data_IF_587521450587
#
_entry.id   IF_587521450587
#
_cell.length_a   1.000
_cell.length_b   1.000
_cell.length_c   1.000
_cell.angle_alpha   90.00
_cell.angle_beta   90.00
_cell.angle_gamma   90.00
#
_symmetry.space_group_name_H-M   'P 1'
#
loop_
_entity.id
_entity.type
_entity.pdbx_description
1 polymer ?
#
# COMPACT_ATOMS: atom_id res chain seq x y z
N UNK A 1 -3.75 -18.96 4.77
CA UNK A 1 -3.11 -17.85 3.63
C UNK A 1 -2.49 -16.97 3.75
N UNK A 2 -1.81 -17.32 4.48
CA UNK A 2 -0.80 -15.49 5.02
C UNK A 2 0.11 -15.22 3.27
N UNK A 3 0.67 -14.67 3.00
CA UNK A 3 1.39 -13.96 1.85
C UNK A 3 1.04 -14.84 0.70
N UNK A 4 -0.27 -15.00 0.34
CA UNK A 4 -0.74 -15.32 -1.04
C UNK A 4 -1.44 -14.52 -1.70
N UNK A 5 -1.30 -14.35 -2.98
CA UNK A 5 -2.60 -13.51 -3.81
C UNK A 5 -3.43 -14.66 -4.69
N UNK A 6 -4.65 -14.32 -4.63
CA UNK A 6 -5.65 -15.00 -5.11
C UNK A 6 -6.25 -14.30 -6.19
N UNK A 7 -6.45 -14.61 -7.70
CA UNK A 7 -6.95 -13.33 -8.14
C UNK A 7 -7.58 -14.27 -9.87
N UNK A 8 -8.50 -14.11 -10.04
CA UNK A 8 -10.06 -14.30 -10.94
C UNK A 8 -8.84 -14.09 -12.64
N UNK A 9 -8.83 -15.02 -13.04
CA UNK A 9 -8.75 -15.22 -14.92
C UNK A 9 -9.83 -15.68 -15.75
N UNK A 10 -11.06 -14.43 -15.56
CA UNK A 10 -12.30 -15.04 -15.96
C UNK A 10 -12.52 -15.20 -17.56
N UNK A 11 -11.52 -14.85 -18.06
CA UNK A 11 -11.76 -15.53 -19.59
C UNK A 11 -10.92 -16.84 -19.54
N UNK A 12 -10.23 -17.25 -18.72
CA UNK A 12 -9.67 -18.72 -18.60
C UNK A 12 -10.26 -19.65 -17.95
N UNK A 13 -11.48 -19.54 -17.33
CA UNK A 13 -12.23 -20.21 -16.48
C UNK A 13 -11.44 -20.29 -15.37
N UNK A 14 -10.72 -19.57 -14.65
CA UNK A 14 -9.94 -20.39 -13.30
C UNK A 14 -9.58 -18.78 -12.47
N UNK A 15 -9.39 -19.72 -11.43
CA UNK A 15 -8.66 -18.73 -9.99
C UNK A 15 -7.54 -18.87 -9.82
N UNK A 16 -6.24 -17.82 -10.29
CA UNK A 16 -5.12 -18.62 -9.78
C UNK A 16 -4.56 -18.22 -8.32
N UNK A 17 -3.53 -18.56 -7.67
CA UNK A 17 -2.78 -18.17 -6.98
C UNK A 17 -1.53 -18.61 -7.02
N UNK A 18 -0.85 -17.90 -6.13
CA UNK A 18 0.56 -17.28 -5.99
C UNK A 18 0.92 -16.62 -4.49
N UNK A 19 2.64 -17.39 -4.51
CA UNK A 19 2.93 -16.85 -3.53
C UNK A 19 3.58 -15.20 -3.45
N UNK A 20 3.48 -14.54 -2.57
CA UNK A 20 4.04 -13.13 -2.54
C UNK A 20 4.97 -13.43 -1.62
N UNK A 21 6.63 -13.02 -2.15
CA UNK A 21 8.08 -13.03 -1.33
C UNK A 21 8.39 -11.33 -1.72
N UNK A 22 8.61 -10.96 -0.43
CA UNK A 22 9.01 -9.53 -0.27
C UNK A 22 10.47 -9.23 -0.89
N UNK A 23 11.37 -9.49 -1.48
CA UNK A 23 12.63 -8.79 -1.89
C UNK A 23 12.59 -7.14 -1.72
N UNK A 24 13.23 -6.76 -0.68
CA UNK A 24 13.46 -5.09 -0.11
C UNK A 24 12.04 -4.67 -0.17
N UNK A 25 12.32 -3.62 -1.81
CA UNK A 25 10.95 -3.32 -1.93
C UNK A 25 10.26 -3.87 -2.66
N UNK A 26 10.49 -4.72 -3.47
CA UNK A 26 9.83 -5.02 -4.48
C UNK A 26 9.01 -6.49 -3.75
N UNK A 27 8.04 -6.89 -4.45
CA UNK A 27 7.59 -7.83 -4.47
C UNK A 27 7.17 -9.12 -5.87
N UNK A 28 8.27 -10.09 -5.48
CA UNK A 28 8.31 -11.61 -6.21
C UNK A 28 6.79 -12.21 -6.27
N UNK A 29 6.51 -12.62 -7.32
CA UNK A 29 5.42 -13.48 -7.44
C UNK A 29 5.74 -15.15 -7.98
N UNK A 30 5.07 -16.09 -7.19
CA UNK A 30 5.37 -17.24 -7.86
C UNK A 30 4.38 -17.94 -7.71
N UNK A 31 4.10 -19.11 -8.72
CA UNK A 31 3.32 -20.17 -8.64
C UNK A 31 3.72 -20.89 -7.42
N UNK A 32 2.35 -21.38 -6.29
CA UNK A 32 2.42 -22.13 -5.42
C UNK A 32 3.63 -23.64 -6.22
N UNK A 33 3.95 -24.08 -4.88
CA UNK A 33 4.83 -25.64 -5.35
C UNK A 33 3.73 -26.43 -5.08
N UNK A 34 3.35 -27.61 -6.56
CA UNK A 34 2.59 -28.57 -6.38
C UNK A 34 1.60 -28.08 -7.27
N UNK A 35 1.29 -26.27 -7.78
CA UNK A 35 0.49 -26.59 -8.68
C UNK A 35 1.25 -25.71 -10.20
N UNK A 36 1.90 -26.48 -10.65
CA UNK A 36 2.83 -26.06 -11.98
C UNK A 36 1.73 -26.69 -12.95
N UNK A 37 0.85 -27.53 -12.87
CA UNK A 37 0.37 -28.07 -13.79
C UNK A 37 -1.45 -28.41 -13.67
N UNK A 38 -1.56 -27.21 -12.76
CA UNK A 38 -3.04 -27.11 -12.48
C UNK A 38 -3.51 -25.78 -11.78
N UNK A 39 -4.34 -25.22 -11.70
CA UNK A 39 -4.61 -24.15 -11.35
C UNK A 39 -5.63 -24.39 -9.91
N UNK A 40 -5.58 -23.15 -9.17
CA UNK A 40 -6.18 -23.28 -7.38
C UNK A 40 -7.68 -23.62 -7.69
N UNK A 41 -8.47 -23.19 -8.68
CA UNK A 41 -9.71 -23.58 -9.17
C UNK A 41 -9.81 -23.27 -10.94
N UNK A 42 -10.49 -24.47 -11.20
CA UNK A 42 -10.60 -24.71 -12.96
C UNK A 42 -12.07 -25.42 -12.91
N UNK A 43 -12.03 -25.12 -14.52
CA UNK A 43 -13.82 -24.82 -14.41
C UNK A 43 -13.51 -25.82 -15.73
N UNK A 44 -13.99 -26.97 -15.93
CA UNK A 44 -14.33 -27.45 -17.17
C UNK A 44 -15.46 -26.60 -18.44
N UNK A 45 -16.61 -25.98 -17.29
CA UNK A 45 -17.68 -25.44 -17.91
C UNK A 45 -16.87 -23.76 -18.56
N UNK A 46 -17.25 -23.79 -19.65
CA UNK A 46 -16.68 -22.61 -20.35
C UNK A 46 -17.19 -21.04 -19.71
N UNK A 47 -18.77 -21.03 -19.72
CA UNK A 47 -19.34 -20.27 -19.32
C UNK A 47 -19.14 -20.01 -17.71
N UNK A 48 -18.02 -20.71 -16.89
CA UNK A 48 -17.97 -20.05 -16.05
C UNK A 48 -16.48 -18.57 -16.14
N UNK A 49 -17.27 -17.76 -15.18
CA UNK A 49 -16.54 -16.65 -15.40
C UNK A 49 -16.51 -15.68 -14.15
N UNK A 50 -15.50 -16.00 -12.79
CA UNK A 50 -14.99 -15.40 -11.86
C UNK A 50 -14.15 -14.30 -11.80
N UNK A 51 -15.38 -13.27 -11.24
CA UNK A 51 -15.23 -11.91 -11.40
C UNK A 51 -14.83 -11.00 -10.15
N UNK A 52 -14.99 -11.59 -8.91
CA UNK A 52 -14.80 -11.54 -8.03
C UNK A 52 -14.46 -12.24 -6.86
N UNK A 53 -13.56 -12.26 -5.85
CA UNK A 53 -13.14 -12.55 -4.94
C UNK A 53 -13.89 -11.89 -3.42
N UNK A 54 -13.99 -12.64 -2.46
CA UNK A 54 -14.06 -11.70 -1.01
C UNK A 54 -14.24 -12.62 0.07
N UNK A 55 -13.34 -12.39 1.17
CA UNK A 55 -13.35 -13.29 2.24
C UNK A 55 -14.56 -13.09 3.00
N UNK A 56 -15.13 -14.46 3.09
CA UNK A 56 -16.72 -14.22 4.13
C UNK A 56 -16.24 -14.35 5.78
N UNK A 57 -17.72 -13.90 6.68
CA UNK A 57 -17.56 -13.85 7.47
C UNK A 57 -17.22 -15.30 8.38
N UNK A 58 -17.51 -16.25 7.83
CA UNK A 58 -16.61 -17.86 7.89
C UNK A 58 -15.26 -17.91 7.57
N UNK A 59 -14.38 -17.35 7.05
CA UNK A 59 -13.18 -17.52 6.23
C UNK A 59 -13.12 -18.13 5.16
N UNK A 60 -13.95 -18.64 4.67
CA UNK A 60 -14.19 -19.28 3.52
C UNK A 60 -14.41 -17.94 2.27
N UNK A 61 -13.89 -18.51 1.05
CA UNK A 61 -13.73 -17.51 -0.22
C UNK A 61 -14.44 -17.49 -0.85
N UNK A 62 -15.82 -16.61 -1.18
CA UNK A 62 -16.90 -16.44 -1.74
C UNK A 62 -16.07 -15.56 -3.33
N UNK A 63 -16.95 -16.45 -4.00
CA UNK A 63 -16.09 -16.19 -5.81
C UNK A 63 -17.59 -15.69 -6.51
N UNK A 64 -17.56 -14.47 -6.84
CA UNK A 64 -18.50 -14.12 -8.09
C UNK A 64 -18.21 -14.49 -9.24
N UNK A 65 -18.71 -15.55 -9.97
CA UNK A 65 -19.15 -16.20 -11.34
C UNK A 65 -19.86 -15.44 -12.01
N UNK A 66 -19.87 -14.50 -12.80
CA UNK A 66 -20.92 -14.24 -13.89
C UNK A 66 -21.77 -14.59 -14.44
N UNK A 67 -21.25 -15.88 -15.53
CA UNK A 67 -21.96 -16.74 -15.66
C UNK A 67 -22.66 -16.55 -17.04
N UNK A 68 -21.89 -16.31 -18.23
CA UNK A 68 -22.19 -16.15 -19.62
C UNK A 68 -21.67 -16.73 -21.09
N UNK A 69 -22.01 -17.33 -21.78
CA UNK A 69 -21.62 -17.77 -23.35
C UNK A 69 -20.10 -17.05 -23.85
N UNK A 70 -20.19 -15.37 -23.71
CA UNK A 70 -19.38 -15.03 -23.91
C UNK A 70 -19.27 -13.20 -22.93
N UNK A 71 -18.03 -13.53 -22.54
CA UNK A 71 -17.55 -12.29 -21.71
C UNK A 71 -17.14 -11.03 -22.13
N UNK A 72 -16.36 -10.90 -23.24
CA UNK A 72 -16.63 -9.67 -24.09
C UNK A 72 -17.63 -9.04 -23.85
N UNK A 73 -17.40 -7.55 -23.96
CA UNK A 73 -18.47 -6.85 -24.55
C UNK A 73 -18.80 -7.13 -26.12
N UNK A 74 -19.78 -6.32 -26.64
CA UNK A 74 -20.25 -6.78 -27.81
C UNK A 74 -19.57 -5.86 -28.85
N UNK A 75 -19.04 -4.84 -28.41
CA UNK A 75 -17.51 -3.90 -29.48
C UNK A 75 -16.51 -4.93 -29.48
N UNK A 76 -15.85 -5.36 -28.81
CA UNK A 76 -14.62 -6.99 -28.48
C UNK A 76 -14.93 -7.76 -29.66
N UNK A 77 -15.81 -8.09 -29.99
CA UNK A 77 -16.46 -9.40 -30.85
C UNK A 77 -16.60 -9.06 -32.16
N UNK A 78 -15.86 -9.51 -33.03
CA UNK A 78 -15.57 -9.43 -34.71
C UNK A 78 -17.24 -9.89 -34.97
N UNK A 79 -18.03 -9.04 -36.09
CA UNK A 79 -19.22 -9.12 -36.23
C UNK A 79 -19.77 -10.67 -37.34
N UNK A 80 -18.64 -11.41 -37.48
CA UNK A 80 -19.14 -12.71 -37.74
C UNK A 80 -19.04 -13.51 -36.82
N UNK A 81 -19.01 -13.57 -35.49
CA UNK A 81 -18.97 -14.21 -34.74
C UNK A 81 -19.92 -13.86 -33.58
N UNK A 82 -20.62 -12.61 -33.64
CA UNK A 82 -21.89 -12.02 -33.15
C UNK A 82 -23.36 -12.56 -33.90
N UNK A 83 -22.95 -13.49 -35.02
CA UNK A 83 -24.09 -14.04 -35.61
C UNK A 83 -24.12 -15.76 -35.35
N UNK A 84 -23.16 -16.17 -34.57
CA UNK A 84 -22.79 -17.23 -34.35
C UNK A 84 -23.20 -17.68 -32.69
N UNK A 85 -23.54 -16.73 -32.22
CA UNK A 85 -22.90 -16.66 -30.54
C UNK A 85 -24.00 -16.14 -29.67
N UNK A 86 -24.47 -16.88 -28.90
CA UNK A 86 -25.67 -15.99 -27.77
C UNK A 86 -25.17 -14.75 -26.77
N UNK A 87 -24.76 -13.54 -27.45
CA UNK A 87 -24.08 -12.69 -27.16
C UNK A 87 -24.40 -12.50 -25.35
N UNK A 88 -25.67 -12.48 -24.98
CA UNK A 88 -26.29 -12.34 -23.73
C UNK A 88 -26.67 -13.70 -22.95
N UNK A 89 -25.90 -14.80 -23.67
CA UNK A 89 -26.71 -16.27 -22.94
C UNK A 89 -25.88 -16.38 -21.91
N UNK A 90 -26.72 -17.07 -20.88
CA UNK A 90 -26.21 -17.20 -19.19
C UNK A 90 -26.34 -15.43 -18.08
N UNK A 91 -26.75 -14.89 -18.82
CA UNK A 91 -26.84 -13.17 -18.27
C UNK A 91 -27.61 -13.52 -16.91
N UNK A 92 -28.76 -14.17 -16.39
CA UNK A 92 -29.50 -14.42 -15.35
C UNK A 92 -29.27 -15.58 -14.59
N UNK A 93 -28.19 -16.46 -15.02
CA UNK A 93 -27.39 -17.57 -14.51
C UNK A 93 -26.21 -17.49 -13.46
N UNK A 94 -26.11 -16.17 -13.45
CA UNK A 94 -24.85 -15.59 -12.03
C UNK A 94 -25.10 -16.59 -10.64
N UNK A 95 -23.39 -16.87 -10.77
CA UNK A 95 -23.65 -17.77 -9.49
C UNK A 95 -22.65 -17.15 -8.35
N UNK A 96 -22.63 -17.76 -7.31
CA UNK A 96 -22.30 -17.36 -6.00
C UNK A 96 -21.77 -18.49 -5.71
N UNK A 97 -20.22 -19.02 -5.53
CA UNK A 97 -19.55 -19.98 -5.14
C UNK A 97 -19.04 -19.69 -3.51
N UNK A 98 -18.94 -20.60 -2.33
CA UNK A 98 -18.62 -20.18 -1.17
C UNK A 98 -17.08 -21.84 -1.32
N UNK A 99 -16.23 -20.92 -1.65
CA UNK A 99 -15.15 -21.86 -1.29
C UNK A 99 -14.09 -22.25 0.27
N UNK A 100 -14.28 -23.70 0.94
CA UNK A 100 -14.04 -23.80 1.93
C UNK A 100 -13.30 -25.37 1.99
N UNK A 101 -12.34 -25.33 2.87
CA UNK A 101 -11.56 -26.62 3.45
C UNK A 101 -12.96 -27.93 3.81
N UNK A 102 -12.73 -29.14 3.51
CA UNK A 102 -13.26 -30.07 4.33
C UNK A 102 -12.97 -30.00 5.86
N UNK A 103 -12.16 -29.36 6.65
CA UNK A 103 -12.05 -29.63 7.77
C UNK A 103 -12.43 -28.25 8.43
N UNK A 104 -13.18 -27.86 7.68
CA UNK A 104 -13.32 -26.10 8.31
C UNK A 104 -13.96 -26.06 9.17
N UNK A 105 -13.74 -25.60 10.30
CA UNK A 105 -14.47 -25.41 11.64
C UNK A 105 -15.45 -24.40 11.77
N UNK A 106 -16.57 -24.95 12.24
CA UNK A 106 -17.89 -23.98 11.90
C UNK A 106 -17.99 -22.67 12.56
N UNK A 107 -18.04 -21.95 11.60
CA UNK A 107 -17.76 -20.30 12.19
C UNK A 107 -18.60 -19.77 13.22
N UNK A 108 -18.08 -19.04 14.25
CA UNK A 108 -18.74 -18.61 15.20
C UNK A 108 -18.51 -16.86 14.96
N UNK A 109 -18.64 -16.95 14.06
CA UNK A 109 -18.84 -14.94 13.98
C UNK A 109 -19.80 -14.31 15.02
N UNK A 110 -19.83 -13.79 15.47
CA UNK A 110 -20.67 -13.43 16.27
C UNK A 110 -21.34 -12.12 15.34
N UNK A 111 -22.72 -12.09 15.48
CA UNK A 111 -23.63 -10.98 14.99
C UNK A 111 -23.13 -9.38 15.02
N UNK A 112 -22.37 -9.21 14.34
CA UNK A 112 -21.35 -8.29 14.09
C UNK A 112 -22.36 -6.90 14.60
N UNK A 113 -23.31 -6.55 13.90
CA UNK A 113 -24.31 -5.66 13.70
C UNK A 113 -25.17 -5.50 14.99
N UNK A 114 -25.33 -6.40 16.05
CA UNK A 114 -25.64 -6.27 16.95
C UNK A 114 -24.50 -6.08 18.41
N UNK A 115 -23.16 -5.95 18.01
CA UNK A 115 -22.59 -5.78 19.07
C UNK A 115 -22.21 -4.13 19.39
N UNK A 116 -22.14 -3.86 20.71
CA UNK A 116 -21.68 -2.62 21.35
C UNK A 116 -20.32 -2.01 20.67
N UNK A 117 -20.42 -1.05 20.62
CA UNK A 117 -18.68 0.18 20.47
C UNK A 117 -17.90 -1.16 20.95
N UNK A 118 -18.05 -1.11 22.34
CA UNK A 118 -16.81 -1.54 23.45
C UNK A 118 -16.79 -3.47 22.19
N UNK A 119 -17.68 -3.66 22.36
CA UNK A 119 -16.75 -5.15 21.84
C UNK A 119 -16.78 -4.68 20.11
N UNK A 120 -17.37 -3.92 19.27
CA UNK A 120 -16.51 -3.54 18.56
C UNK A 120 -15.40 -3.03 18.28
N UNK A 121 -14.84 -2.02 19.05
CA UNK A 121 -13.15 -1.91 19.29
C UNK A 121 -12.44 -3.14 19.85
N UNK A 122 -12.70 -4.44 20.36
CA UNK A 122 -12.20 -5.59 20.50
C UNK A 122 -11.83 -5.71 18.87
N UNK A 123 -13.25 -6.49 18.41
CA UNK A 123 -12.88 -6.81 16.88
C UNK A 123 -12.06 -5.87 15.45
N UNK A 124 -11.79 -4.59 15.96
CA UNK A 124 -10.49 -4.10 15.06
C UNK A 124 -9.20 -4.34 15.09
N UNK A 125 -8.94 -5.05 15.82
CA UNK A 125 -7.52 -5.92 16.08
C UNK A 125 -7.95 -7.62 15.92
N UNK A 126 -8.90 -8.00 15.63
CA UNK A 126 -9.11 -9.82 15.65
C UNK A 126 -8.13 -9.93 14.49
N UNK A 127 -7.85 -10.97 14.56
CA UNK A 127 -7.01 -11.87 13.86
C UNK A 127 -7.99 -12.21 12.20
N UNK A 128 -9.10 -12.06 12.00
CA UNK A 128 -9.62 -12.55 11.02
C UNK A 128 -9.96 -10.66 9.89
N UNK A 129 -9.51 -11.08 9.02
CA UNK A 129 -10.17 -10.02 7.85
C UNK A 129 -11.45 -9.52 8.03
N UNK A 130 -11.93 -10.34 7.90
CA UNK A 130 -14.00 -9.84 7.93
C UNK A 130 -14.12 -9.27 9.18
N UNK A 131 -13.77 -9.59 10.22
CA UNK A 131 -14.07 -9.17 11.65
C UNK A 131 -13.75 -7.93 11.80
N UNK A 132 -12.56 -7.54 11.78
CA UNK A 132 -11.68 -6.48 11.57
C UNK A 132 -12.03 -5.25 11.09
N UNK A 133 -12.47 -5.31 9.22
CA UNK A 133 -13.04 -5.18 8.26
C UNK A 133 -14.24 -4.29 8.56
N UNK A 134 -15.29 -5.31 9.34
CA UNK A 134 -16.47 -5.04 9.22
C UNK A 134 -17.01 -3.95 10.72
N UNK A 135 -16.11 -4.38 12.05
CA UNK A 135 -16.14 -3.56 13.18
C UNK A 135 -15.23 -2.39 12.91
N UNK A 136 -14.26 -1.80 11.78
CA UNK A 136 -14.03 -0.54 11.59
C UNK A 136 -15.07 -0.08 10.57
N UNK A 137 -15.94 -0.47 9.83
CA UNK A 137 -16.94 0.10 9.43
C UNK A 137 -17.91 0.28 9.96
N UNK A 138 -18.55 -0.63 10.85
CA UNK A 138 -19.88 -0.60 11.70
C UNK A 138 -19.42 0.87 12.96
N UNK A 139 -18.01 1.00 13.40
CA UNK A 139 -17.22 1.97 14.34
C UNK A 139 -17.58 3.46 13.53
N UNK A 140 -17.36 3.49 12.24
CA UNK A 140 -17.38 4.40 11.41
C UNK A 140 -18.87 5.11 11.15
N UNK A 141 -19.70 4.02 10.88
CA UNK A 141 -21.01 4.35 10.36
C UNK A 141 -22.15 5.01 11.52
N UNK A 142 -21.55 4.18 12.76
CA UNK A 142 -22.03 4.70 14.24
C UNK A 142 -21.84 5.99 14.09
N UNK A 143 -20.44 6.44 14.40
CA UNK A 143 -19.61 7.68 14.88
C UNK A 143 -20.06 8.78 14.38
N UNK A 144 -21.53 8.44 13.12
CA UNK A 144 -22.30 9.98 12.51
C UNK A 144 -23.35 10.07 13.24
N UNK A 145 -23.82 8.95 14.46
CA UNK A 145 -24.62 9.36 14.84
C UNK A 145 -24.64 9.85 16.63
N UNK A 146 -25.16 11.03 16.94
CA UNK A 146 -24.77 11.65 17.95
C UNK A 146 -24.68 11.35 19.27
N UNK A 147 -25.48 10.01 19.25
CA UNK A 147 -25.61 9.52 21.11
C UNK A 147 -24.51 8.12 21.61
N UNK A 148 -23.85 8.19 20.29
CA UNK A 148 -22.74 6.84 20.06
C UNK A 148 -21.47 7.27 20.18
N UNK A 149 -20.44 7.68 21.40
CA UNK A 149 -19.63 7.94 21.27
C UNK A 149 -18.01 6.39 21.29
N UNK A 150 -17.47 6.21 20.47
CA UNK A 150 -16.76 5.56 20.26
C UNK A 150 -15.59 5.07 21.20
N UNK A 151 -15.33 3.94 21.82
CA UNK A 151 -14.72 3.64 22.95
C UNK A 151 -13.07 3.73 22.09
N UNK A 152 -12.37 3.60 23.45
CA UNK A 152 -11.05 4.40 22.95
C UNK A 152 -10.49 2.50 22.18
N UNK A 153 -9.81 2.70 20.84
CA UNK A 153 -8.88 2.07 20.53
C UNK A 153 -7.51 2.52 20.69
N UNK A 154 -7.13 0.78 21.60
CA UNK A 154 -5.55 0.88 21.76
C UNK A 154 -5.02 0.71 20.72
N UNK A 155 -3.59 0.69 20.29
CA UNK A 155 -2.89 0.55 19.04
C UNK A 155 -2.20 -0.97 19.33
N UNK A 156 -2.30 -2.41 19.08
CA UNK A 156 -1.54 -3.46 19.57
C UNK A 156 -0.56 -3.55 19.26
N UNK A 157 0.81 -3.94 20.14
CA UNK A 157 1.61 -4.00 20.30
C UNK A 157 2.71 -4.80 19.12
N UNK A 158 1.87 -5.73 18.08
CA UNK A 158 2.29 -6.78 17.58
C UNK A 158 1.05 -7.06 16.41
N UNK A 159 1.55 -7.34 15.64
CA UNK A 159 0.43 -8.04 13.89
C UNK A 159 0.12 -7.00 13.23
N UNK A 160 1.01 -6.41 12.08
CA UNK A 160 0.75 -5.48 11.65
C UNK A 160 -0.83 -5.60 10.86
N UNK A 161 -1.44 -5.90 10.73
CA UNK A 161 -2.68 -5.89 9.60
C UNK A 161 -3.80 -4.97 10.80
N UNK A 162 -3.40 -5.39 12.24
CA UNK A 162 -4.30 -5.24 13.44
C UNK A 162 -4.02 -3.84 13.73
N UNK A 163 -2.45 -3.44 13.88
CA UNK A 163 -2.15 -2.23 14.40
C UNK A 163 -2.52 -0.77 13.25
N UNK A 164 -2.28 -1.65 12.04
CA UNK A 164 -2.68 -0.77 10.27
C UNK A 164 -4.63 -0.39 10.66
N UNK A 165 -4.99 -1.28 10.58
CA UNK A 165 -6.46 -1.47 10.83
C UNK A 165 -7.04 -0.39 12.21
N UNK A 166 -6.15 0.06 13.10
CA UNK A 166 -6.59 0.00 14.61
C UNK A 166 -6.18 1.80 14.17
N UNK A 167 -5.69 2.00 13.76
CA UNK A 167 -4.37 3.49 13.06
C UNK A 167 -5.61 4.18 12.36
N UNK A 168 -6.14 3.39 11.00
CA UNK A 168 -7.03 4.24 10.21
C UNK A 168 -8.49 3.79 10.73
N UNK A 169 -8.99 2.97 11.48
CA UNK A 169 -10.05 3.31 12.55
C UNK A 169 -9.82 4.94 13.54
N UNK A 170 -9.07 4.83 13.86
CA UNK A 170 -8.55 6.41 15.18
C UNK A 170 -8.81 7.39 13.77
N UNK A 171 -8.00 7.20 13.19
CA UNK A 171 -7.92 8.45 11.83
C UNK A 171 -9.84 8.67 11.38
N UNK A 172 -10.16 7.41 11.28
CA UNK A 172 -11.69 8.02 10.17
C UNK A 172 -13.03 8.07 11.27
N UNK A 173 -12.52 7.93 13.00
CA UNK A 173 -13.38 8.43 14.05
C UNK A 173 -12.66 9.91 14.41
N UNK A 174 -12.16 10.64 14.34
CA UNK A 174 -11.32 11.95 14.24
C UNK A 174 -10.34 11.58 15.55
N UNK A 175 -9.79 10.31 16.37
CA UNK A 175 -9.75 10.11 17.59
C UNK A 175 -7.76 9.64 17.18
N UNK A 176 -7.61 9.96 16.13
CA UNK A 176 -5.85 9.41 16.26
C UNK A 176 -4.92 10.89 16.47
N UNK A 177 -4.32 10.65 17.71
CA UNK A 177 -3.69 11.52 18.36
C UNK A 177 -2.46 11.88 18.12
N UNK A 178 -1.46 12.87 18.59
CA UNK A 178 0.00 12.34 18.24
C UNK A 178 0.89 11.48 19.22
N UNK A 179 0.17 11.21 20.01
CA UNK A 179 1.29 10.19 21.07
C UNK A 179 0.81 8.95 20.45
N UNK A 180 -0.46 8.49 19.86
CA UNK A 180 -0.32 7.09 18.48
C UNK A 180 0.23 6.87 17.86
N UNK A 181 0.54 8.22 16.69
CA UNK A 181 1.48 8.32 15.84
C UNK A 181 2.69 8.26 16.09
N UNK A 182 3.00 8.73 17.44
CA UNK A 182 4.71 8.99 17.64
C UNK A 182 5.25 7.17 18.18
N UNK A 183 4.26 6.56 18.78
CA UNK A 183 3.85 5.35 18.79
C UNK A 183 4.10 4.54 17.88
N UNK A 184 3.07 4.84 16.76
CA UNK A 184 3.38 3.51 15.97
C UNK A 184 4.46 4.10 14.68
N UNK A 185 5.05 5.26 14.56
CA UNK A 185 6.29 5.65 14.08
C UNK A 185 7.31 4.86 15.11
N UNK A 186 7.80 4.40 16.12
CA UNK A 186 8.74 3.45 16.61
C UNK A 186 8.29 2.14 16.76
N UNK A 187 7.30 1.27 16.07
CA UNK A 187 6.69 0.22 16.07
C UNK A 187 7.32 -0.76 15.57
N UNK A 188 7.04 -2.27 16.13
CA UNK A 188 8.19 -3.26 15.84
C UNK A 188 7.77 -3.51 14.15
N UNK A 189 6.81 -3.47 13.84
CA UNK A 189 6.60 -4.13 12.17
C UNK A 189 6.64 -3.05 11.38
N UNK A 190 7.21 -2.99 10.14
CA UNK A 190 7.83 -1.89 9.05
C UNK A 190 6.52 -1.51 8.33
N UNK A 191 5.83 -2.62 8.17
CA UNK A 191 4.34 -2.36 8.21
C UNK A 191 3.44 -1.13 8.74
N UNK A 192 3.44 -1.04 10.15
CA UNK A 192 3.15 0.21 10.57
C UNK A 192 3.76 1.31 10.98
N UNK A 193 4.91 1.30 10.53
CA UNK A 193 5.74 2.35 10.65
C UNK A 193 5.35 3.09 8.97
N UNK A 194 5.07 2.28 8.46
CA UNK A 194 5.20 3.02 6.78
C UNK A 194 3.40 3.64 6.81
N UNK A 195 2.84 3.04 7.44
CA UNK A 195 1.14 3.76 7.59
C UNK A 195 0.99 4.89 8.33
N UNK A 196 1.91 4.89 9.45
CA UNK A 196 2.13 6.21 10.96
C UNK A 196 2.33 7.23 9.79
N UNK A 197 3.67 6.80 8.57
CA UNK A 197 3.82 8.25 8.37
C UNK A 197 3.11 8.91 7.34
N UNK A 198 2.53 8.17 6.43
CA UNK A 198 1.53 8.52 5.82
C UNK A 198 0.37 9.35 6.69
N UNK A 199 -0.05 8.83 7.85
CA UNK A 199 -0.89 9.73 8.26
C UNK A 199 -0.49 10.85 9.40
N UNK A 200 1.11 10.61 9.33
CA UNK A 200 1.29 11.70 9.95
C UNK A 200 2.05 13.00 8.67
N UNK A 201 1.53 12.74 7.63
CA UNK A 201 1.89 14.16 6.78
C UNK A 201 1.76 15.21 7.00
N UNK A 202 0.00 15.78 6.93
CA UNK A 202 -0.07 16.79 7.45
C UNK A 202 0.35 17.51 9.00
N UNK A 203 0.34 16.73 9.68
CA UNK A 203 1.11 17.23 11.03
C UNK A 203 2.99 17.42 10.64
N UNK A 204 4.19 17.11 10.01
CA UNK A 204 4.87 16.89 10.23
C UNK A 204 5.56 19.12 10.56
N UNK A 205 5.05 19.50 9.74
CA UNK A 205 5.33 21.10 9.96
C UNK A 205 5.05 21.86 10.82
N UNK A 206 3.61 21.37 11.68
CA UNK A 206 3.27 21.49 13.03
C UNK A 206 3.05 20.92 14.19
N UNK A 207 4.14 19.99 13.98
CA UNK A 207 4.41 18.80 15.11
C UNK A 207 5.41 18.23 15.51
N UNK A 208 6.72 19.47 16.14
CA UNK A 208 8.04 19.23 16.37
C UNK A 208 8.63 17.72 16.42
N UNK A 209 7.59 16.58 17.77
CA UNK A 209 7.89 15.42 18.13
C UNK A 209 7.46 14.35 16.83
N UNK A 210 7.14 14.66 16.06
CA UNK A 210 6.34 14.26 14.62
C UNK A 210 7.53 13.88 13.95
N UNK A 211 7.79 15.05 13.41
CA UNK A 211 8.86 15.40 12.79
C UNK A 211 10.28 14.67 13.45
N UNK A 212 10.38 14.98 14.69
CA UNK A 212 12.11 14.09 14.82
C UNK A 212 11.86 12.55 14.81
N UNK A 213 10.12 12.45 15.12
CA UNK A 213 10.31 10.60 15.02
C UNK A 213 10.07 10.22 13.45
N UNK A 214 9.93 10.94 12.52
CA UNK A 214 9.65 10.33 11.50
C UNK A 214 11.38 10.55 10.77
N UNK A 215 11.76 11.37 11.08
CA UNK A 215 13.49 11.81 10.73
C UNK A 215 13.99 10.43 11.06
N UNK A 216 13.85 10.17 12.66
CA UNK A 216 14.73 8.74 12.77
C UNK A 216 14.67 8.00 11.94
N UNK A 217 13.95 7.48 11.39
CA UNK A 217 13.37 6.67 10.05
C UNK A 217 14.47 6.69 9.04
N UNK A 218 15.20 7.55 9.01
CA UNK A 218 15.76 7.54 7.65
C UNK A 218 16.85 6.72 7.85
N UNK A 219 17.30 6.04 9.32
CA UNK A 219 18.08 4.64 9.12
C UNK A 219 17.45 3.50 9.60
N UNK A 220 15.96 3.00 9.20
CA UNK A 220 14.89 2.14 9.04
C UNK A 220 15.92 0.73 8.71
N UNK A 221 15.65 -0.40 9.29
CA UNK A 221 16.14 -1.44 9.09
C UNK A 221 15.71 -1.82 7.40
N UNK A 222 14.35 -1.12 7.27
CA UNK A 222 13.33 -1.51 6.41
C UNK A 222 13.19 -0.90 4.80
N UNK A 223 13.68 -1.42 3.94
CA UNK A 223 13.47 -0.18 2.45
C UNK A 223 12.32 0.13 2.49
N UNK A 224 10.89 -0.64 2.52
CA UNK A 224 10.24 0.20 2.54
C UNK A 224 9.52 1.18 3.47
N UNK A 225 9.82 1.20 4.35
CA UNK A 225 9.90 2.59 5.69
C UNK A 225 10.47 3.45 5.38
N UNK A 226 12.21 3.32 4.53
CA UNK A 226 12.89 4.29 3.72
C UNK A 226 12.46 5.15 2.62
N UNK A 227 12.05 4.26 1.83
CA UNK A 227 11.01 4.92 0.03
C UNK A 227 9.70 5.13 0.91
N UNK A 228 8.88 5.43 1.97
CA UNK A 228 7.71 5.95 2.66
C UNK A 228 8.49 7.56 3.37
N UNK A 229 8.88 6.88 3.92
CA UNK A 229 9.49 8.11 4.44
C UNK A 229 10.45 9.49 3.22
N UNK A 230 10.71 9.34 2.34
CA UNK A 230 11.07 9.67 0.93
C UNK A 230 10.15 10.34 1.03
N UNK A 231 9.02 9.80 0.82
CA UNK A 231 7.96 10.35 0.03
C UNK A 231 7.11 11.62 0.86
N UNK A 232 7.49 10.87 2.50
CA UNK A 232 6.36 11.54 3.44
C UNK A 232 6.93 13.46 3.67
N UNK A 233 8.72 13.26 3.54
CA UNK A 233 9.15 13.97 3.66
C UNK A 233 9.06 14.90 2.90
N UNK A 234 8.37 14.92 1.81
CA UNK A 234 7.86 15.95 0.52
C UNK A 234 6.63 16.90 1.20
N UNK A 235 6.06 16.55 2.46
CA UNK A 235 5.12 17.42 2.94
C UNK A 235 5.73 18.32 4.04
N UNK A 236 6.86 17.73 4.03
CA UNK A 236 7.48 19.21 4.96
C UNK A 236 8.46 20.18 4.36
N UNK A 237 8.32 21.15 4.80
CA UNK A 237 9.01 22.39 4.04
C UNK A 237 10.07 22.63 5.84
N UNK A 238 10.45 22.08 6.46
CA UNK A 238 11.61 22.34 7.20
C UNK A 238 12.66 21.64 6.77
N UNK A 239 14.34 22.52 6.79
CA UNK A 239 15.18 22.16 6.17
C UNK A 239 15.64 21.08 6.66
N UNK A 240 15.73 20.40 7.83
CA UNK A 240 15.71 19.14 8.62
C UNK A 240 15.43 18.01 7.23
N UNK A 241 14.25 18.01 6.92
CA UNK A 241 13.76 16.82 5.56
C UNK A 241 14.74 16.77 4.62
N UNK A 242 14.89 18.17 3.90
CA UNK A 242 15.63 17.89 3.08
C UNK A 242 17.05 17.33 3.11
N UNK A 243 17.56 17.56 4.26
CA UNK A 243 19.02 16.54 4.59
C UNK A 243 18.56 15.33 4.91
N UNK A 244 17.53 15.05 5.17
CA UNK A 244 17.35 13.46 5.36
C UNK A 244 17.01 12.84 4.20
N UNK A 245 16.22 13.57 3.05
CA UNK A 245 16.48 13.06 1.77
C UNK A 245 17.66 12.78 1.80
N UNK A 246 18.83 14.12 1.43
CA UNK A 246 19.99 13.72 1.24
C UNK A 246 20.92 12.54 1.79
N UNK A 247 20.46 12.27 3.47
CA UNK A 247 21.16 11.16 3.40
C UNK A 247 20.72 10.30 2.95
N UNK A 248 19.02 9.59 2.87
CA UNK A 248 18.53 8.71 2.19
C UNK A 248 19.45 8.23 0.69
N UNK A 249 19.54 9.36 -0.27
CA UNK A 249 20.15 9.29 -1.15
C UNK A 249 21.41 8.72 -1.35
N UNK A 250 22.06 9.08 -0.35
CA UNK A 250 23.93 8.77 -0.56
C UNK A 250 23.92 7.24 0.16
N UNK A 251 23.33 6.85 1.55
CA UNK A 251 23.37 5.42 2.13
C UNK A 251 22.97 4.47 0.78
N UNK A 252 21.58 4.70 0.46
CA UNK A 252 20.50 3.76 -0.19
C UNK A 252 19.77 4.08 -1.28
N UNK A 253 20.69 4.96 -2.45
CA UNK A 253 19.84 5.46 -3.62
C UNK A 253 20.06 4.44 -4.66
N UNK A 254 20.75 3.18 -4.59
CA UNK A 254 20.31 2.57 -5.25
C UNK A 254 19.03 0.77 -5.13
N UNK A 255 18.46 1.74 -3.96
CA UNK A 255 17.04 1.25 -3.90
C UNK A 255 15.69 1.58 -4.52
N UNK A 256 15.34 0.22 -5.44
CA UNK A 256 14.58 0.53 -6.05
C UNK A 256 13.38 1.32 -6.06
N UNK A 257 13.20 2.60 -7.07
CA UNK A 257 12.26 4.03 -7.11
C UNK A 257 12.65 4.59 -5.61
N UNK A 258 13.94 4.78 -4.74
CA UNK A 258 13.91 5.44 -3.58
C UNK A 258 14.41 6.78 -4.57
N UNK A 259 15.52 6.75 -5.65
CA UNK A 259 15.57 7.94 -6.27
C UNK A 259 14.55 8.87 -6.83
N UNK A 260 13.49 8.22 -7.37
CA UNK A 260 12.39 8.52 -7.95
C UNK A 260 11.14 9.15 -6.28
N UNK A 261 11.09 8.52 -5.42
CA UNK A 261 10.51 8.95 -4.47
C UNK A 261 11.06 10.43 -3.81
N UNK A 262 12.40 10.58 -3.56
CA UNK A 262 13.54 11.57 -3.22
C UNK A 262 12.95 12.73 -4.57
N UNK A 263 13.16 12.45 -5.85
CA UNK A 263 12.89 13.50 -6.87
C UNK A 263 11.64 13.85 -6.35
N UNK A 264 10.49 13.35 -6.80
CA UNK A 264 8.77 13.55 -6.61
C UNK A 264 8.75 14.55 -4.97
N UNK A 265 9.12 14.18 -3.81
CA UNK A 265 9.55 15.35 -2.77
C UNK A 265 9.70 16.48 -2.88
N UNK A 266 10.96 16.22 -3.67
CA UNK A 266 11.40 17.92 -3.93
C UNK A 266 11.14 19.21 -4.28
N UNK A 267 9.50 19.10 -4.55
CA UNK A 267 8.84 19.94 -4.99
C UNK A 267 10.01 21.30 -6.04
N UNK A 268 10.06 22.53 -5.64
CA UNK A 268 10.94 23.48 -5.82
C UNK A 268 12.21 23.77 -4.98
N UNK A 269 12.52 22.59 -4.39
CA UNK A 269 14.07 22.49 -3.57
C UNK A 269 15.03 21.64 -4.40
N UNK A 270 14.88 21.02 -5.41
CA UNK A 270 15.62 20.90 -6.63
C UNK A 270 16.96 21.04 -6.28
N UNK A 271 17.31 22.39 -6.68
CA UNK A 271 18.62 23.93 -6.83
C UNK A 271 19.08 23.45 -5.01
N UNK A 272 18.44 23.48 -4.21
CA UNK A 272 18.56 23.51 -2.42
C UNK A 272 19.07 21.90 -2.38
N UNK A 273 18.70 20.93 -2.52
CA UNK A 273 18.90 19.39 -3.19
C UNK A 273 20.32 19.58 -3.44
N UNK A 274 20.69 19.60 -4.86
CA UNK A 274 22.06 19.44 -5.38
C UNK A 274 22.69 20.57 -4.71
N UNK A 275 23.09 21.53 -4.44
CA UNK A 275 23.55 22.22 -3.51
C UNK A 275 24.43 21.64 -2.38
N UNK A 276 23.35 21.22 -1.43
CA UNK A 276 23.81 19.47 -0.63
C UNK A 276 24.60 18.51 -0.88
N UNK A 277 23.88 17.78 -1.90
CA UNK A 277 25.07 16.94 -2.55
C UNK A 277 26.25 17.40 -3.12
N UNK A 278 26.43 18.58 -3.51
CA UNK A 278 27.55 18.89 -4.02
C UNK A 278 28.58 19.69 -3.00
N UNK A 279 27.95 19.94 -1.87
CA UNK A 279 28.81 20.43 -0.70
C UNK A 279 29.88 20.04 0.20
N UNK A 280 29.48 18.49 -0.01
CA UNK A 280 30.30 17.72 0.21
C UNK A 280 31.30 17.03 -0.41
N UNK A 281 32.68 16.80 -0.08
CA UNK A 281 33.41 15.89 -0.94
C UNK A 281 32.65 14.82 -1.98
N UNK A 282 32.83 14.57 -3.09
CA UNK A 282 32.83 13.85 -4.14
C UNK A 282 32.95 12.42 -3.99
N UNK A 283 33.94 12.30 -2.84
CA UNK A 283 33.58 10.33 -2.91
C UNK A 283 32.49 10.22 -1.16
N UNK A 284 32.01 11.27 -1.16
CA UNK A 284 30.66 11.07 -0.28
C UNK A 284 29.56 10.74 -0.55
N UNK A 285 29.22 11.29 -2.41
CA UNK A 285 28.35 10.85 -3.13
C UNK A 285 27.70 9.33 -2.87
N UNK A 286 28.05 8.55 -2.53
CA UNK A 286 27.93 7.12 -2.51
C UNK A 286 26.93 6.45 -3.49
N UNK A 287 25.51 6.16 -2.91
CA UNK A 287 25.02 5.47 -4.05
C UNK A 287 23.59 6.72 -4.57
N UNK A 288 24.30 7.73 -4.83
CA UNK A 288 23.44 9.51 -4.66
C UNK A 288 24.07 9.16 -6.41
N UNK A 289 24.97 8.85 -7.30
CA UNK A 289 25.21 9.47 -8.71
C UNK A 289 24.72 8.89 -9.36
N UNK A 290 23.15 8.52 -9.50
CA UNK A 290 22.07 8.11 -10.60
C UNK A 290 21.39 9.24 -9.90
N UNK A 291 21.31 9.96 -8.97
CA UNK A 291 20.30 10.67 -8.49
C UNK A 291 20.53 12.01 -9.25
N UNK A 292 21.73 12.53 -8.94
CA UNK A 292 22.59 13.66 -9.05
C UNK A 292 22.22 14.28 -10.61
N UNK A 293 22.54 13.26 -11.63
CA UNK A 293 22.34 13.72 -13.04
C UNK A 293 20.54 14.07 -13.16
N UNK A 294 19.81 13.15 -12.28
CA UNK A 294 18.17 13.71 -12.93
C UNK A 294 17.80 15.46 -12.12
N UNK A 295 18.73 15.38 -10.92
CA UNK A 295 18.43 16.61 -10.30
C UNK A 295 19.47 17.85 -11.48
N UNK A 296 20.24 17.45 -12.16
CA UNK A 296 21.11 18.59 -12.85
C UNK A 296 19.66 18.59 -13.70
N UNK A 297 19.34 17.66 -14.64
CA UNK A 297 18.03 17.62 -15.83
C UNK A 297 16.95 18.18 -15.14
N UNK A 298 16.46 18.14 -14.02
CA UNK A 298 15.33 18.83 -13.13
C UNK A 298 15.53 20.23 -12.96
N UNK A 299 16.73 20.57 -12.35
CA UNK A 299 17.02 22.03 -12.25
C UNK A 299 17.45 22.96 -13.66
N UNK A 300 17.92 21.99 -14.90
CA UNK A 300 17.80 22.70 -16.03
C UNK A 300 16.59 22.86 -16.74
N UNK A 301 15.28 21.83 -16.69
CA UNK A 301 14.42 21.64 -17.69
C UNK A 301 13.35 23.04 -16.95
N UNK A 302 13.87 23.54 -15.60
CA UNK A 302 13.09 24.57 -14.94
C UNK A 302 13.13 26.04 -15.52
N UNK A 303 13.65 26.40 -16.75
CA UNK A 303 14.24 27.60 -17.26
C UNK A 303 15.04 28.65 -16.59
N UNK A 304 15.28 28.26 -14.97
CA UNK A 304 16.24 29.62 -15.02
C UNK A 304 17.13 30.02 -15.13
N UNK A 305 17.89 30.51 -15.82
CA UNK A 305 19.32 30.74 -16.35
C UNK A 305 20.24 31.01 -15.93
N UNK A 306 20.08 31.91 -14.11
CA UNK A 306 21.00 31.71 -13.33
C UNK A 306 21.21 30.52 -12.80
N UNK A 307 20.87 29.34 -12.56
CA UNK A 307 20.89 27.93 -11.77
C UNK A 307 21.65 27.34 -12.49
N UNK A 308 22.02 26.89 -13.83
CA UNK A 308 21.91 26.34 -14.62
C UNK A 308 23.71 26.47 -14.57
N UNK A 309 24.24 27.87 -15.36
CA UNK A 309 25.91 28.21 -15.60
C UNK A 309 26.50 27.73 -14.19
N UNK A 310 25.85 27.40 -12.85
CA UNK A 310 26.75 26.93 -11.60
C UNK A 310 27.23 25.49 -11.88
N UNK A 311 26.16 24.84 -12.13
CA UNK A 311 26.12 23.51 -12.31
C UNK A 311 27.41 22.85 -13.15
N UNK A 312 27.90 23.67 -14.50
CA UNK A 312 28.63 23.05 -15.29
C UNK A 312 29.87 23.51 -14.99
N UNK A 313 30.18 24.81 -14.12
CA UNK A 313 31.39 25.55 -13.60
C UNK A 313 32.17 24.33 -12.72
N UNK A 314 30.94 23.50 -11.56
CA UNK A 314 31.43 22.91 -11.00
C UNK A 314 32.09 21.63 -10.92
N UNK A 315 31.30 21.03 -11.84
CA UNK A 315 31.90 19.55 -12.42
C UNK A 315 32.92 19.96 -13.56
N UNK A 316 33.47 20.78 -13.72
CA UNK A 316 34.96 21.13 -15.12
C UNK A 316 36.11 21.54 -14.15
N UNK A 317 36.02 21.94 -12.70
CA UNK A 317 37.27 22.04 -12.21
C UNK A 317 37.72 20.94 -11.17
N UNK A 318 37.37 19.63 -11.75
CA UNK A 318 37.93 18.31 -10.74
C UNK A 318 38.66 17.50 -11.98
N UNK A 319 39.52 18.30 -12.94
CA UNK A 319 40.67 17.58 -13.54
C UNK A 319 41.96 18.23 -13.42
#
# INVERSE_FOLDING_TARGET
MSGQIIACAPAQNFVHRAELERDGILLNIRRIAGEAQSEFIASEDIWFHPIHLSIGPNGGIYIADFYREIIEDYSAIPRYLQQQYGLDDGKDHGRVWRLVHNDMPKPQSPNMSKLSNDALTREVVSPRFWRRQTARRLLLERAGHADDRPARITLPANGTTAAINALYTLDGLAQLNDNVLESALGHSEPGVRRHALRLAEDRLNSREKLLNAALRLASDPSPVVRLQLALSLGESDNPRSLQALAGLARRHGEEAWLDGAILSSLGNRAGKMLKIMLSNKTDTLGQARGLIHRLCSAVASRKNPRRVFRCDFSLKRTR
#
